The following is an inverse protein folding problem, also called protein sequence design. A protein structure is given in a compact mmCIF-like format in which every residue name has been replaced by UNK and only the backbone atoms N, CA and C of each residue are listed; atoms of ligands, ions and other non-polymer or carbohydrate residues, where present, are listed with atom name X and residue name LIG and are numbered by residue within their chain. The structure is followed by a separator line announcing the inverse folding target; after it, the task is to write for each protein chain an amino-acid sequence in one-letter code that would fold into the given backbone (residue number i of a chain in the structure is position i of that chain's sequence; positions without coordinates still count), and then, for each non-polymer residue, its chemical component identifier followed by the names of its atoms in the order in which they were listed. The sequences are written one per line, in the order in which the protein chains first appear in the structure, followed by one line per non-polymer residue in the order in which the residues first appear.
data_IF_465861231512
#
_entry.id   IF_465861231512
#
_cell.length_a   1.000
_cell.length_b   1.000
_cell.length_c   1.000
_cell.angle_alpha   90.00
_cell.angle_beta   90.00
_cell.angle_gamma   90.00
#
_symmetry.space_group_name_H-M   'P 1'
#
loop_
_entity.id
_entity.type
_entity.pdbx_description
1 polymer ?
#
# COMPACT_ATOMS: atom_id res chain seq x y z
N UNK A 1 -14.00 -9.51 40.49
CA UNK A 1 -14.38 -10.59 40.26
C UNK A 1 -15.64 -10.25 38.85
N UNK A 2 -15.07 -10.33 37.62
CA UNK A 2 -16.27 -10.94 36.55
C UNK A 2 -15.59 -11.01 35.46
N UNK A 3 -15.04 -12.31 34.69
CA UNK A 3 -14.82 -12.50 33.45
C UNK A 3 -16.11 -12.07 32.46
N UNK A 4 -15.37 -11.82 32.06
CA UNK A 4 -16.00 -12.13 29.95
C UNK A 4 -15.78 -12.45 29.26
N UNK A 5 -16.29 -13.94 29.05
CA UNK A 5 -15.70 -14.49 28.02
C UNK A 5 -16.18 -14.13 26.51
N UNK A 6 -15.15 -13.73 25.26
CA UNK A 6 -16.05 -13.77 24.03
C UNK A 6 -15.70 -14.82 23.60
N UNK A 7 -17.39 -15.54 23.05
CA UNK A 7 -16.69 -16.12 22.33
C UNK A 7 -16.43 -16.47 20.73
N UNK A 8 -15.71 -16.25 19.87
CA UNK A 8 -15.20 -15.74 18.60
C UNK A 8 -16.15 -17.25 18.08
N UNK A 9 -17.43 -17.40 17.10
CA UNK A 9 -17.46 -17.98 16.07
C UNK A 9 -17.31 -18.21 14.65
N UNK A 10 -16.33 -19.00 14.61
CA UNK A 10 -15.83 -19.60 13.00
C UNK A 10 -17.06 -19.98 12.33
N UNK A 11 -17.57 -19.01 11.37
CA UNK A 11 -17.92 -19.86 10.39
C UNK A 11 -17.36 -20.38 8.96
N UNK A 12 -17.51 -21.38 8.83
CA UNK A 12 -17.35 -22.13 7.67
C UNK A 12 -18.20 -22.42 6.68
N UNK A 13 -17.74 -21.83 5.42
CA UNK A 13 -18.39 -21.87 4.33
C UNK A 13 -18.24 -22.78 3.77
N UNK A 14 -18.47 -24.18 3.30
CA UNK A 14 -18.62 -25.07 2.88
C UNK A 14 -18.96 -24.97 1.28
N UNK A 15 -17.67 -24.85 0.36
CA UNK A 15 -18.21 -24.81 -1.06
C UNK A 15 -18.66 -26.61 -1.85
N UNK A 16 -19.96 -26.27 -2.37
CA UNK A 16 -20.62 -27.67 -2.94
C UNK A 16 -20.25 -27.26 -4.65
N UNK A 17 -19.23 -28.16 -5.03
CA UNK A 17 -18.71 -28.32 -6.11
C UNK A 17 -20.30 -29.24 -6.80
N UNK A 18 -21.13 -28.71 -7.82
CA UNK A 18 -22.21 -29.30 -8.97
C UNK A 18 -21.99 -29.20 -10.44
N UNK A 19 -21.69 -30.70 -10.41
CA UNK A 19 -21.77 -30.56 -12.38
C UNK A 19 -22.53 -31.29 -12.36
N UNK A 20 -23.22 -30.46 -13.47
CA UNK A 20 -24.75 -30.43 -13.89
C UNK A 20 -24.23 -30.65 -15.86
N UNK A 21 -24.18 -32.43 -16.05
CA UNK A 21 -23.95 -32.47 -17.52
C UNK A 21 -25.74 -32.53 -17.84
N UNK A 22 -25.94 -31.47 -18.76
CA UNK A 22 -27.17 -31.48 -19.86
C UNK A 22 -26.92 -32.08 -21.45
N UNK A 23 -26.95 -33.44 -21.48
CA UNK A 23 -26.87 -33.28 -23.25
C UNK A 23 -28.60 -33.04 -23.59
N UNK A 24 -28.93 -32.58 -24.75
CA UNK A 24 -30.11 -32.08 -25.09
C UNK A 24 -29.74 -32.18 -26.60
N UNK A 25 -30.37 -32.96 -27.08
CA UNK A 25 -31.00 -33.37 -28.22
C UNK A 25 -32.20 -32.70 -29.18
N UNK A 26 -32.04 -31.56 -30.29
CA UNK A 26 -32.77 -31.61 -30.96
C UNK A 26 -33.92 -30.56 -31.04
N UNK A 27 -34.11 -29.58 -31.51
CA UNK A 27 -35.48 -29.25 -33.05
C UNK A 27 -35.01 -27.67 -33.25
N UNK A 28 -34.40 -27.43 -35.01
CA UNK A 28 -35.02 -26.25 -35.03
C UNK A 28 -35.90 -25.94 -35.39
N UNK A 29 -36.26 -24.36 -35.09
CA UNK A 29 -37.45 -23.34 -35.78
C UNK A 29 -36.92 -22.10 -35.84
N UNK A 30 -37.01 -22.02 -36.87
CA UNK A 30 -36.74 -20.79 -37.77
C UNK A 30 -37.34 -19.41 -37.39
N UNK A 31 -37.64 -18.16 -36.38
CA UNK A 31 -38.04 -17.30 -36.59
C UNK A 31 -37.01 -16.30 -36.98
N UNK A 32 -37.04 -15.66 -37.67
CA UNK A 32 -36.39 -14.10 -38.37
C UNK A 32 -37.10 -13.53 -37.11
N UNK A 33 -36.35 -12.89 -35.84
CA UNK A 33 -36.31 -12.10 -35.28
C UNK A 33 -35.00 -11.60 -34.87
N UNK A 34 -34.92 -9.91 -35.08
CA UNK A 34 -33.72 -9.39 -35.07
C UNK A 34 -32.62 -9.38 -33.57
N UNK A 35 -32.14 -10.41 -33.52
CA UNK A 35 -31.47 -10.74 -32.75
C UNK A 35 -31.14 -8.89 -31.84
N UNK A 36 -30.97 -8.88 -30.13
CA UNK A 36 -30.65 -7.80 -29.70
C UNK A 36 -28.95 -7.99 -29.55
N UNK A 37 -28.76 -7.06 -29.78
CA UNK A 37 -27.31 -7.02 -30.20
C UNK A 37 -26.97 -6.86 -28.56
N UNK A 38 -26.53 -7.92 -28.24
CA UNK A 38 -25.60 -7.72 -26.83
C UNK A 38 -24.50 -7.32 -26.63
N UNK A 39 -24.25 -5.69 -26.33
CA UNK A 39 -23.12 -5.08 -25.95
C UNK A 39 -22.40 -6.11 -24.57
N UNK A 40 -21.26 -6.02 -25.45
CA UNK A 40 -20.15 -6.95 -23.98
C UNK A 40 -20.07 -6.00 -23.35
N UNK A 41 -20.48 -5.71 -21.62
CA UNK A 41 -20.12 -4.90 -21.55
C UNK A 41 -18.78 -5.46 -20.65
N UNK A 42 -17.73 -4.62 -21.90
CA UNK A 42 -16.22 -5.24 -21.02
C UNK A 42 -16.15 -4.24 -19.52
N UNK A 43 -16.16 -5.30 -18.75
CA UNK A 43 -15.68 -5.21 -17.09
C UNK A 43 -14.05 -4.43 -17.50
N UNK A 44 -14.03 -3.50 -16.86
CA UNK A 44 -12.56 -2.79 -16.93
C UNK A 44 -12.23 -3.59 -15.51
N UNK A 45 -11.57 -4.84 -15.68
CA UNK A 45 -10.93 -5.29 -14.49
C UNK A 45 -9.77 -4.65 -14.91
N UNK A 46 -9.27 -3.69 -13.41
CA UNK A 46 -7.60 -3.06 -13.55
C UNK A 46 -6.99 -4.58 -14.12
N UNK A 47 -5.76 -3.95 -14.83
CA UNK A 47 -5.05 -5.00 -15.22
C UNK A 47 -4.08 -5.13 -14.02
N UNK A 48 -3.76 -6.46 -13.80
CA UNK A 48 -2.69 -6.68 -13.00
C UNK A 48 -1.36 -5.71 -13.04
N UNK A 49 -1.00 -4.42 -12.24
CA UNK A 49 0.21 -3.95 -12.56
C UNK A 49 0.92 -4.96 -12.41
N UNK A 50 2.27 -4.61 -13.49
CA UNK A 50 3.36 -5.47 -13.28
C UNK A 50 4.48 -4.53 -12.32
N UNK A 51 5.02 -5.79 -11.44
CA UNK A 51 5.61 -5.18 -10.80
C UNK A 51 7.09 -4.57 -11.06
N UNK A 52 7.52 -3.72 -10.43
CA UNK A 52 7.83 -2.82 -10.91
C UNK A 52 9.62 -2.28 -10.56
N UNK A 53 10.25 -3.39 -10.35
CA UNK A 53 11.37 -3.44 -9.69
C UNK A 53 12.36 -2.68 -9.53
N UNK A 54 12.61 -1.77 -10.72
CA UNK A 54 13.29 -0.62 -10.82
C UNK A 54 13.23 0.56 -10.25
N UNK A 55 11.89 0.66 -9.70
CA UNK A 55 11.62 1.76 -8.60
C UNK A 55 12.10 1.59 -7.18
N UNK A 56 12.39 0.01 -6.82
CA UNK A 56 12.74 -0.42 -5.38
C UNK A 56 13.83 0.43 -5.18
N UNK A 57 14.80 1.32 -5.72
CA UNK A 57 15.82 2.11 -5.42
C UNK A 57 15.75 3.64 -4.87
N UNK A 58 14.62 3.87 -6.10
CA UNK A 58 14.41 4.98 -5.79
C UNK A 58 13.50 5.90 -4.46
N UNK A 59 12.49 4.30 -4.64
CA UNK A 59 11.24 4.46 -3.23
C UNK A 59 12.32 4.33 -2.04
N UNK A 60 13.21 3.62 -1.59
CA UNK A 60 14.35 3.08 -0.75
C UNK A 60 14.99 4.30 -0.22
N UNK A 61 15.59 4.31 -1.35
CA UNK A 61 16.19 6.40 -1.11
C UNK A 61 15.50 7.36 -0.72
N UNK A 62 14.15 7.48 -0.69
CA UNK A 62 13.08 8.60 -0.60
C UNK A 62 12.92 8.03 0.95
N UNK A 63 13.03 6.99 1.46
CA UNK A 63 12.87 6.42 2.96
C UNK A 63 13.81 6.61 3.34
N UNK A 64 14.74 6.22 2.79
CA UNK A 64 16.21 7.00 3.82
C UNK A 64 17.10 7.86 4.33
N UNK A 65 16.19 9.14 3.07
CA UNK A 65 16.27 10.10 3.70
C UNK A 65 15.18 10.81 4.60
N UNK A 66 14.60 10.03 4.45
CA UNK A 66 13.29 10.82 5.28
C UNK A 66 13.49 9.92 6.75
N UNK A 67 14.10 9.52 6.66
CA UNK A 67 14.55 8.21 8.13
C UNK A 67 15.75 9.41 8.62
N UNK A 68 16.78 9.59 7.54
CA UNK A 68 17.74 10.27 8.42
C UNK A 68 18.07 11.30 9.19
N UNK A 69 19.27 11.84 9.36
CA UNK A 69 19.13 12.74 10.24
C UNK A 69 19.09 13.99 9.51
N UNK A 70 18.34 15.37 10.82
CA UNK A 70 18.07 16.47 10.24
C UNK A 70 17.04 17.00 10.63
N UNK A 71 16.48 17.88 10.60
CA UNK A 71 14.71 18.58 10.69
C UNK A 71 13.76 17.89 9.82
N UNK A 72 12.67 17.60 9.97
CA UNK A 72 11.71 17.27 8.91
C UNK A 72 11.33 18.55 8.18
N UNK A 73 11.43 19.56 8.43
CA UNK A 73 11.36 20.59 7.76
C UNK A 73 12.36 20.71 6.55
N UNK A 74 13.61 20.29 6.50
CA UNK A 74 14.32 20.28 5.52
C UNK A 74 13.99 19.18 4.42
N UNK A 75 13.13 18.10 5.00
CA UNK A 75 12.62 17.06 4.07
C UNK A 75 11.58 17.25 3.50
N UNK A 76 10.95 18.47 3.79
CA UNK A 76 9.38 18.64 3.23
C UNK A 76 9.40 18.24 1.55
N UNK A 77 10.99 18.34 0.70
CA UNK A 77 10.83 17.95 -0.62
C UNK A 77 10.30 16.18 -0.84
N UNK A 78 10.15 15.73 0.18
CA UNK A 78 10.13 14.22 0.04
C UNK A 78 8.81 13.56 0.26
N UNK A 79 7.77 15.07 0.78
CA UNK A 79 6.72 14.31 1.18
C UNK A 79 5.56 15.25 0.24
N UNK A 80 4.59 14.39 -0.01
CA UNK A 80 3.30 15.09 -1.34
C UNK A 80 3.02 16.36 -0.64
N UNK A 81 2.87 17.56 -1.25
CA UNK A 81 2.62 18.98 -0.45
C UNK A 81 3.37 19.02 0.74
N UNK A 82 4.33 18.83 0.91
CA UNK A 82 5.42 19.37 1.76
C UNK A 82 4.87 18.60 3.17
N UNK A 83 5.19 19.68 4.63
CA UNK A 83 5.11 19.34 6.00
C UNK A 83 5.20 20.68 6.52
N UNK A 84 3.31 20.41 7.34
CA UNK A 84 2.98 21.67 8.39
C UNK A 84 4.11 22.06 9.17
N UNK A 85 4.54 23.54 9.39
CA UNK A 85 5.03 23.84 10.70
C UNK A 85 4.82 22.49 12.14
N UNK A 86 3.46 22.61 12.38
CA UNK A 86 3.35 21.66 13.87
C UNK A 86 3.36 20.32 13.25
N UNK A 87 2.99 19.85 12.24
CA UNK A 87 3.89 18.65 11.97
C UNK A 87 4.70 18.13 11.94
N UNK A 88 6.02 19.25 11.57
CA UNK A 88 7.31 18.87 11.63
C UNK A 88 7.71 18.90 12.99
N UNK A 89 7.38 19.93 13.78
CA UNK A 89 8.00 19.70 15.02
C UNK A 89 7.50 18.73 15.64
N UNK A 90 6.53 18.02 15.80
CA UNK A 90 6.00 17.20 15.97
C UNK A 90 7.16 15.54 15.24
N UNK A 91 7.09 16.16 14.28
CA UNK A 91 7.64 14.77 13.63
C UNK A 91 9.38 14.48 14.25
N UNK A 92 9.91 15.54 14.35
CA UNK A 92 11.05 16.22 14.96
C UNK A 92 11.23 14.89 16.31
N UNK A 93 9.80 15.59 17.32
CA UNK A 93 9.84 15.33 18.28
C UNK A 93 10.06 13.15 18.52
N UNK A 94 8.96 12.94 17.55
CA UNK A 94 9.16 11.70 17.38
C UNK A 94 10.24 11.07 17.09
N UNK A 95 11.30 11.61 16.27
CA UNK A 95 12.35 11.23 15.58
C UNK A 95 13.34 11.30 16.68
N UNK A 96 13.50 12.19 17.40
CA UNK A 96 14.63 12.69 18.75
C UNK A 96 14.22 11.27 19.59
N UNK A 97 12.91 10.94 20.02
CA UNK A 97 12.57 9.90 20.91
C UNK A 97 13.15 8.82 20.57
N UNK A 98 12.91 8.36 19.48
CA UNK A 98 13.38 7.29 18.78
C UNK A 98 14.59 7.48 18.87
N UNK A 99 15.52 8.42 18.28
CA UNK A 99 16.81 7.95 18.56
C UNK A 99 17.35 8.23 19.67
N UNK A 100 16.98 8.66 20.90
CA UNK A 100 17.26 7.86 22.09
C UNK A 100 16.94 6.70 22.45
N UNK A 101 15.65 6.05 22.03
CA UNK A 101 15.93 4.53 21.90
C UNK A 101 16.63 3.69 21.64
N UNK A 102 17.72 4.06 20.58
CA UNK A 102 18.39 3.35 19.89
C UNK A 102 17.75 2.81 18.24
N UNK A 103 16.72 3.35 18.26
CA UNK A 103 15.69 2.43 16.63
C UNK A 103 16.74 3.01 15.68
N UNK A 104 17.42 4.09 15.47
CA UNK A 104 18.37 4.53 13.84
C UNK A 104 19.80 4.23 14.11
N UNK A 105 20.06 3.83 13.00
CA UNK A 105 19.14 4.01 11.84
C UNK A 105 18.63 2.60 11.30
N UNK A 106 17.34 3.42 10.23
CA UNK A 106 16.59 2.19 10.17
C UNK A 106 16.83 1.77 8.49
N UNK A 107 16.57 0.44 8.18
CA UNK A 107 16.88 0.03 7.36
C UNK A 107 15.30 -0.55 6.47
N UNK A 108 15.73 -0.29 5.30
CA UNK A 108 14.24 -0.58 4.50
C UNK A 108 14.13 -1.47 3.50
N UNK A 109 13.20 -2.47 3.52
CA UNK A 109 12.75 -3.40 2.52
C UNK A 109 11.71 -2.99 1.73
N UNK A 110 11.91 -2.41 0.44
CA UNK A 110 10.83 -2.30 -0.09
C UNK A 110 10.55 -3.54 -1.28
N UNK A 111 9.27 -3.78 -1.07
CA UNK A 111 8.51 -5.16 -1.94
C UNK A 111 6.76 -4.31 -2.50
N UNK A 112 6.44 -5.91 -3.25
CA UNK A 112 5.02 -5.52 -3.94
C UNK A 112 5.32 -3.83 -4.61
N UNK A 113 5.51 -3.56 -5.52
CA UNK A 113 5.77 -2.09 -6.05
C UNK A 113 4.98 -2.22 -7.20
N UNK A 114 3.69 -1.67 -6.79
CA UNK A 114 2.09 -1.47 -7.76
C UNK A 114 2.18 -0.25 -8.20
N UNK A 115 2.14 0.06 -9.24
CA UNK A 115 2.42 1.63 -10.04
C UNK A 115 1.46 1.83 -10.54
N UNK A 116 0.38 2.81 -10.46
CA UNK A 116 -0.73 3.14 -11.30
C UNK A 116 -0.36 4.64 -11.97
N UNK A 117 0.03 4.92 -12.65
CA UNK A 117 0.52 6.73 -13.57
C UNK A 117 1.55 7.04 -12.47
N UNK A 118 1.27 8.15 -11.89
CA UNK A 118 2.25 8.96 -11.06
C UNK A 118 2.14 8.60 -9.42
N UNK A 119 1.27 7.54 -9.37
CA UNK A 119 1.21 6.93 -8.50
C UNK A 119 1.81 5.44 -8.01
N UNK A 120 2.52 5.22 -7.01
CA UNK A 120 3.12 3.94 -6.50
C UNK A 120 2.59 3.43 -5.24
N UNK A 121 2.49 2.14 -5.03
CA UNK A 121 2.19 1.57 -3.70
C UNK A 121 2.85 0.59 -3.50
N UNK A 122 3.77 0.52 -2.35
CA UNK A 122 4.23 -0.76 -2.22
C UNK A 122 4.50 -1.00 -0.70
N UNK A 123 4.57 -2.41 -0.24
CA UNK A 123 4.60 -3.07 1.23
C UNK A 123 6.05 -2.16 1.87
N UNK A 124 6.61 -1.58 2.79
CA UNK A 124 7.70 -1.15 3.31
C UNK A 124 7.78 -1.83 4.37
N UNK A 125 9.06 -2.79 4.65
CA UNK A 125 9.23 -3.20 6.54
C UNK A 125 10.70 -2.42 6.20
N UNK A 126 10.29 -1.86 7.56
CA UNK A 126 11.28 -0.80 8.56
C UNK A 126 11.77 -1.65 9.52
N UNK A 127 13.31 -1.86 9.46
CA UNK A 127 14.03 -2.52 10.44
C UNK A 127 14.67 -1.25 11.22
N UNK A 128 14.57 -1.86 12.42
CA UNK A 128 15.27 -0.63 13.60
C UNK A 128 16.87 -1.09 13.80
N UNK A 129 17.46 -0.48 14.59
CA UNK A 129 18.89 -1.14 14.71
C UNK A 129 18.67 -1.79 16.15
N UNK A 130 18.00 -1.75 16.68
CA UNK A 130 17.48 -2.45 17.76
C UNK A 130 16.81 -3.85 17.33
N UNK A 131 16.48 -4.21 16.12
CA UNK A 131 16.17 -5.28 16.13
C UNK A 131 14.39 -5.19 15.61
N UNK A 132 13.46 -3.82 15.88
CA UNK A 132 12.29 -4.48 15.65
C UNK A 132 11.99 -3.99 14.05
N UNK A 133 10.90 -4.58 13.93
CA UNK A 133 10.19 -4.23 12.56
C UNK A 133 9.35 -3.80 12.40
N UNK A 134 8.50 -3.29 11.43
CA UNK A 134 7.22 -3.02 10.97
C UNK A 134 7.02 -3.11 9.57
N UNK A 135 5.83 -3.44 9.11
CA UNK A 135 5.40 -3.30 8.18
C UNK A 135 4.09 -2.64 7.84
N UNK A 136 3.99 -1.72 6.66
CA UNK A 136 3.51 -1.51 6.16
C UNK A 136 2.88 -0.95 4.78
N UNK A 137 2.01 -0.93 4.35
CA UNK A 137 1.83 -0.19 2.92
C UNK A 137 2.21 0.87 2.98
N UNK A 138 2.81 1.93 2.19
CA UNK A 138 3.54 3.16 1.57
C UNK A 138 2.82 3.28 0.37
N UNK A 139 2.12 4.93 0.04
CA UNK A 139 2.04 5.22 -0.80
C UNK A 139 3.06 6.67 -1.33
N UNK A 140 3.39 6.81 -2.62
CA UNK A 140 4.39 7.19 -2.83
C UNK A 140 4.11 7.86 -4.77
N UNK A 141 4.45 9.45 -4.40
CA UNK A 141 3.77 10.23 -5.78
C UNK A 141 5.05 10.78 -6.59
N UNK A 142 5.28 10.71 -7.70
CA UNK A 142 5.86 11.12 -8.41
C UNK A 142 6.18 12.47 -8.26
N UNK A 143 6.93 13.33 -8.28
CA UNK A 143 7.26 14.70 -7.77
C UNK A 143 8.47 15.39 -7.98
N UNK A 144 8.50 16.79 -7.87
CA UNK A 144 10.06 17.42 -7.79
C UNK A 144 10.77 17.15 -6.80
N UNK A 145 10.94 16.12 -6.00
CA UNK A 145 11.96 15.59 -5.67
C UNK A 145 13.21 14.85 -6.13
N UNK A 146 14.50 15.16 -5.17
CA UNK A 146 15.93 14.76 -5.69
C UNK A 146 15.57 13.20 -6.16
N UNK A 147 14.97 12.18 -5.53
CA UNK A 147 14.60 10.69 -6.34
C UNK A 147 13.51 10.50 -6.90
N UNK A 148 12.68 11.56 -7.58
CA UNK A 148 11.57 11.88 -8.38
C UNK A 148 10.28 11.28 -7.77
N UNK A 149 10.34 10.66 -6.37
CA UNK A 149 9.12 10.07 -5.64
C UNK A 149 9.29 10.91 -4.38
N UNK A 150 7.96 11.31 -4.04
CA UNK A 150 7.30 11.16 -2.51
C UNK A 150 6.90 10.59 -1.64
N UNK A 151 6.85 10.65 -0.62
CA UNK A 151 5.67 9.77 0.51
C UNK A 151 4.73 10.46 0.05
N UNK A 152 3.42 10.03 0.17
CA UNK A 152 1.68 10.96 0.45
C UNK A 152 2.12 11.61 2.23
N UNK A 153 1.28 11.94 2.21
CA UNK A 153 1.04 12.97 3.18
C UNK A 153 0.59 11.99 4.17
N UNK A 154 -0.34 11.21 3.97
CA UNK A 154 -1.10 10.31 5.06
C UNK A 154 0.20 9.28 5.13
N UNK A 155 0.44 8.78 4.25
CA UNK A 155 1.93 7.36 4.48
C UNK A 155 2.73 8.04 5.68
N UNK A 156 3.59 9.20 5.05
CA UNK A 156 4.30 9.62 6.19
C UNK A 156 4.25 10.33 7.55
N UNK A 157 2.53 10.31 7.82
CA UNK A 157 1.94 10.29 8.99
C UNK A 157 2.06 8.97 10.05
N UNK A 158 1.48 7.99 8.85
CA UNK A 158 1.50 6.61 9.18
C UNK A 158 2.37 6.23 9.70
N UNK A 159 3.28 6.30 9.14
CA UNK A 159 5.04 6.24 9.61
C UNK A 159 5.40 7.05 10.53
N UNK A 160 5.47 8.03 10.69
CA UNK A 160 6.00 8.64 12.06
C UNK A 160 4.88 8.59 13.30
N UNK A 161 3.57 8.19 13.29
CA UNK A 161 2.56 7.40 14.58
C UNK A 161 3.47 5.66 14.45
N UNK A 162 3.90 5.05 13.66
CA UNK A 162 4.49 3.25 13.88
C UNK A 162 5.26 3.78 14.32
N UNK A 163 6.82 5.00 14.24
CA UNK A 163 7.75 4.81 14.63
C UNK A 163 7.78 5.50 16.55
N UNK A 164 6.55 6.17 16.90
CA UNK A 164 7.03 6.90 18.05
C UNK A 164 6.31 5.93 18.82
#
# INVERSE_FOLDING_TARGET
MILKTLAIGFVTSAAAAGLVTAAATGVSSVAAGGAPAITAVVWDTPMPQAPAPELQAPLTQTLTVLAGPGSFSGKAAYIQGGIGRIESIAADRAYSNAAREGKFPLTFNVLDIDVNGPVATANVTATAATGGTATQPVTFTAGPSPTGWQVSRQSALALLSAAG
#
